data_IF_294424710248
#
_entry.id   IF_294424710248
#
_cell.length_a   1.000
_cell.length_b   1.000
_cell.length_c   1.000
_cell.angle_alpha   90.00
_cell.angle_beta   90.00
_cell.angle_gamma   90.00
#
_symmetry.space_group_name_H-M   'P 1'
#
loop_
_entity.id
_entity.type
_entity.pdbx_description
1 polymer ?
#
# COMPACT_ATOMS: atom_id res chain seq x y z
N UNK A 1 -60.13 -24.30 9.47
CA UNK A 1 -59.44 -24.65 8.39
C UNK A 1 -59.80 -23.34 7.37
N UNK A 2 -57.99 -22.77 7.20
CA UNK A 2 -57.80 -21.51 6.79
C UNK A 2 -57.72 -22.09 5.20
N UNK A 3 -58.49 -20.54 4.75
CA UNK A 3 -57.68 -20.49 3.07
C UNK A 3 -57.45 -19.13 2.94
N UNK A 4 -55.68 -18.55 3.62
CA UNK A 4 -55.11 -17.61 3.04
C UNK A 4 -55.31 -17.23 1.39
N UNK A 5 -55.44 -16.39 1.22
CA UNK A 5 -55.37 -15.30 -0.07
C UNK A 5 -53.63 -14.93 -0.09
N UNK A 6 -52.95 -15.10 -1.15
CA UNK A 6 -51.80 -14.03 -1.32
C UNK A 6 -51.80 -14.10 -2.79
N UNK A 7 -51.45 -12.56 -2.57
CA UNK A 7 -51.05 -11.40 -3.71
C UNK A 7 -50.21 -10.86 -3.44
N UNK A 8 -49.13 -10.93 -4.58
CA UNK A 8 -47.39 -10.78 -4.22
C UNK A 8 -47.23 -9.55 -4.31
N UNK A 9 -45.96 -9.42 -3.82
CA UNK A 9 -45.62 -8.20 -3.61
C UNK A 9 -43.68 -8.54 -3.96
N UNK A 10 -43.42 -7.64 -5.10
CA UNK A 10 -42.07 -8.16 -5.53
C UNK A 10 -40.84 -7.12 -4.50
N UNK A 11 -39.57 -7.39 -4.04
CA UNK A 11 -38.42 -6.53 -3.42
C UNK A 11 -38.10 -6.01 -4.46
N UNK A 12 -38.02 -4.56 -4.54
CA UNK A 12 -37.08 -3.89 -5.43
C UNK A 12 -37.30 -2.67 -4.09
N UNK A 13 -35.61 -2.66 -3.16
CA UNK A 13 -35.62 -2.34 -2.58
C UNK A 13 -33.77 -2.03 -2.07
N UNK A 14 -33.49 -0.80 -2.32
CA UNK A 14 -32.38 -0.49 -2.74
C UNK A 14 -31.62 -0.29 -0.60
N UNK A 15 -30.57 -1.09 -0.32
CA UNK A 15 -30.00 -0.97 0.92
C UNK A 15 -29.76 0.15 1.22
N UNK A 16 -30.08 1.21 1.92
CA UNK A 16 -29.51 2.35 1.79
C UNK A 16 -29.43 2.07 3.77
N UNK A 17 -27.85 1.18 4.16
CA UNK A 17 -27.55 0.96 5.34
C UNK A 17 -27.14 2.20 6.34
N UNK A 18 -27.83 2.07 7.25
CA UNK A 18 -28.61 3.18 8.95
C UNK A 18 -26.99 3.51 9.38
N UNK A 19 -26.27 4.43 9.50
CA UNK A 19 -25.65 4.35 9.99
C UNK A 19 -25.85 5.08 11.64
N UNK A 20 -25.06 4.25 12.44
CA UNK A 20 -26.05 3.97 13.56
C UNK A 20 -25.17 4.91 14.59
N UNK A 21 -25.76 6.02 15.34
CA UNK A 21 -25.09 6.98 15.88
C UNK A 21 -24.52 6.21 17.19
N UNK A 22 -22.84 6.49 17.46
CA UNK A 22 -22.07 5.33 18.36
C UNK A 22 -21.13 4.67 17.93
N UNK A 23 -21.15 4.33 16.25
CA UNK A 23 -19.70 3.24 15.65
C UNK A 23 -18.85 3.65 16.04
N UNK A 24 -17.88 2.95 15.70
CA UNK A 24 -16.31 3.41 15.97
C UNK A 24 -15.89 4.12 14.85
N UNK A 25 -16.72 4.21 13.75
CA UNK A 25 -16.74 4.48 12.44
C UNK A 25 -16.63 6.07 12.14
N UNK A 26 -17.97 6.10 13.22
CA UNK A 26 -18.88 7.48 13.11
C UNK A 26 -17.60 8.50 14.13
N UNK A 27 -17.03 7.67 15.22
CA UNK A 27 -16.04 8.41 16.22
C UNK A 27 -14.77 8.85 15.48
N UNK A 28 -14.19 8.04 14.68
CA UNK A 28 -13.26 8.33 13.81
C UNK A 28 -13.52 9.81 12.64
N UNK A 29 -14.97 9.63 12.16
CA UNK A 29 -15.27 10.48 11.07
C UNK A 29 -15.23 12.02 11.93
N UNK A 30 -15.89 12.10 13.23
CA UNK A 30 -15.53 12.88 13.82
C UNK A 30 -14.53 13.73 14.36
N UNK A 31 -13.31 12.60 14.61
CA UNK A 31 -12.21 13.23 15.10
C UNK A 31 -11.25 13.76 13.52
N UNK A 32 -11.46 13.09 12.54
CA UNK A 32 -10.81 13.55 11.35
C UNK A 32 -11.42 14.69 10.37
N UNK A 33 -12.81 15.28 11.09
CA UNK A 33 -13.75 16.30 10.40
C UNK A 33 -13.02 17.44 11.63
N UNK A 34 -12.77 17.08 12.87
CA UNK A 34 -13.06 18.62 14.05
C UNK A 34 -11.12 18.84 13.81
N UNK A 35 -10.52 17.58 12.83
CA UNK A 35 -8.77 18.30 12.69
C UNK A 35 -8.49 19.28 11.94
N UNK A 36 -9.40 18.56 10.39
CA UNK A 36 -9.58 19.13 9.47
C UNK A 36 -10.45 20.74 9.03
N UNK A 37 -11.38 20.77 10.13
CA UNK A 37 -11.77 22.25 10.72
C UNK A 37 -11.19 23.28 11.37
N UNK A 38 -9.84 22.81 12.40
CA UNK A 38 -9.10 23.52 13.63
C UNK A 38 -7.81 23.88 11.97
N UNK A 39 -7.41 22.86 11.47
CA UNK A 39 -6.51 23.44 10.42
C UNK A 39 -6.71 24.11 9.75
N UNK A 40 -7.88 24.07 8.82
CA UNK A 40 -8.44 25.35 8.14
C UNK A 40 -8.63 26.13 8.48
N UNK A 41 -9.20 26.56 10.17
CA UNK A 41 -9.21 27.91 10.71
C UNK A 41 -7.78 28.25 11.31
N UNK A 42 -6.73 27.91 10.51
CA UNK A 42 -5.73 28.44 11.11
C UNK A 42 -5.38 29.73 10.10
N UNK A 43 -4.19 30.61 10.30
CA UNK A 43 -4.08 31.66 9.66
C UNK A 43 -2.77 30.91 8.81
N UNK A 44 -3.06 31.40 7.46
CA UNK A 44 -1.76 31.02 6.43
C UNK A 44 -0.70 31.11 6.74
N UNK A 45 0.01 31.82 7.80
CA UNK A 45 1.73 31.73 7.91
C UNK A 45 1.25 30.37 9.22
N UNK A 46 0.52 30.29 10.05
CA UNK A 46 0.92 29.15 10.78
C UNK A 46 0.57 27.90 9.97
N UNK A 47 -0.22 27.48 8.94
CA UNK A 47 -0.59 26.29 8.13
C UNK A 47 0.39 26.21 7.44
N UNK A 48 1.29 26.99 6.62
CA UNK A 48 2.29 27.05 6.23
C UNK A 48 3.41 26.38 7.09
N UNK A 49 3.86 27.18 8.05
CA UNK A 49 4.54 26.37 9.62
C UNK A 49 4.02 25.35 9.45
N UNK A 50 2.80 24.41 10.02
CA UNK A 50 2.36 23.15 10.53
C UNK A 50 2.84 22.45 9.25
N UNK A 51 2.76 23.20 7.71
CA UNK A 51 3.41 22.16 6.20
C UNK A 51 4.60 21.88 6.37
N UNK A 52 5.75 22.83 7.11
CA UNK A 52 6.97 22.98 6.84
C UNK A 52 7.37 21.57 7.92
N UNK A 53 6.71 21.51 8.93
CA UNK A 53 6.97 20.69 10.27
C UNK A 53 6.83 19.43 9.63
N UNK A 54 5.73 19.06 9.61
CA UNK A 54 5.06 18.16 8.85
C UNK A 54 6.11 17.63 7.85
N UNK A 55 6.17 18.20 7.01
CA UNK A 55 7.64 17.51 5.78
C UNK A 55 8.65 16.77 6.92
N UNK A 56 9.02 17.98 7.69
CA UNK A 56 10.73 17.29 8.40
C UNK A 56 10.15 16.12 9.34
N UNK A 57 8.94 15.78 9.69
CA UNK A 57 8.83 14.68 10.28
C UNK A 57 8.15 13.47 10.02
N UNK A 58 7.72 13.92 8.68
CA UNK A 58 7.07 12.84 7.94
C UNK A 58 8.51 12.39 7.14
N UNK A 59 9.97 13.09 6.69
CA UNK A 59 10.85 12.80 6.09
C UNK A 59 11.53 11.61 6.87
N UNK A 60 11.45 12.13 8.17
CA UNK A 60 12.19 11.82 9.45
C UNK A 60 11.39 9.80 9.49
N UNK A 61 10.29 9.78 10.11
CA UNK A 61 9.49 8.66 9.49
C UNK A 61 9.88 7.75 8.90
N UNK A 62 10.11 7.99 7.48
CA UNK A 62 10.38 7.18 6.68
C UNK A 62 11.49 6.64 5.79
N UNK A 63 12.63 7.32 6.20
CA UNK A 63 14.01 7.15 6.56
C UNK A 63 13.91 6.93 8.15
N UNK A 64 13.22 6.44 8.84
CA UNK A 64 13.41 6.25 9.90
C UNK A 64 15.07 6.19 10.81
N UNK A 65 15.13 7.62 10.85
CA UNK A 65 15.75 8.37 11.29
C UNK A 65 15.44 7.92 13.15
N UNK A 66 16.78 7.93 13.82
CA UNK A 66 16.43 7.41 15.26
C UNK A 66 16.12 8.62 16.38
N UNK A 67 16.09 9.76 15.64
CA UNK A 67 15.59 10.83 16.59
C UNK A 67 15.08 12.06 15.62
N UNK A 68 13.87 12.95 16.28
CA UNK A 68 13.47 13.88 15.53
C UNK A 68 12.99 14.85 16.30
N UNK A 69 13.54 16.03 15.33
CA UNK A 69 13.02 17.80 16.88
C UNK A 69 11.62 18.18 15.76
N UNK A 70 11.09 18.68 16.57
CA UNK A 70 10.06 19.79 16.12
C UNK A 70 9.99 20.84 16.73
N UNK A 71 8.64 21.22 16.48
CA UNK A 71 8.83 22.98 16.85
C UNK A 71 6.74 23.42 16.76
N UNK A 72 6.32 23.51 18.08
CA UNK A 72 4.91 23.91 17.79
C UNK A 72 5.05 25.81 17.69
N UNK A 73 4.06 26.06 16.85
CA UNK A 73 3.52 27.16 16.60
C UNK A 73 3.70 28.09 17.50
N UNK A 74 3.41 29.32 17.81
CA UNK A 74 3.97 30.68 18.11
C UNK A 74 2.36 30.78 19.22
N UNK A 75 1.56 31.03 17.68
CA UNK A 75 0.07 31.24 18.49
C UNK A 75 -0.78 30.03 17.46
N UNK A 76 -2.15 29.79 18.35
CA UNK A 76 -2.48 28.76 17.40
C UNK A 76 -4.40 29.24 17.87
N UNK A 77 -5.03 28.83 17.01
CA UNK A 77 -6.73 28.70 17.07
C UNK A 77 -6.93 27.42 17.46
N UNK A 78 -8.08 27.72 19.04
CA UNK A 78 -8.48 26.58 19.96
C UNK A 78 -9.62 26.49 19.19
N UNK A 79 -10.28 27.31 18.56
CA UNK A 79 -11.91 27.06 18.37
C UNK A 79 -12.13 28.04 16.90
N UNK A 80 -13.27 27.34 16.51
CA UNK A 80 -13.38 27.50 15.22
C UNK A 80 -14.87 28.96 15.57
N UNK A 81 -14.77 30.14 14.63
CA UNK A 81 -15.75 31.08 14.89
C UNK A 81 -16.64 30.80 14.80
N UNK A 82 -18.19 30.55 15.37
CA UNK A 82 -19.25 30.29 15.09
C UNK A 82 -19.98 31.22 14.17
N UNK A 83 -20.28 31.47 13.04
CA UNK A 83 -21.19 32.11 12.34
C UNK A 83 -21.74 33.05 12.61
N UNK A 84 -21.55 33.55 13.69
CA UNK A 84 -22.09 34.78 14.40
C UNK A 84 -20.62 35.41 15.44
N UNK A 85 -20.54 36.08 14.07
CA UNK A 85 -19.03 37.42 14.23
C UNK A 85 -18.23 37.49 15.69
N UNK A 86 -17.87 36.38 15.87
CA UNK A 86 -16.97 35.86 17.23
C UNK A 86 -15.48 35.31 15.99
N UNK A 87 -14.11 36.57 16.85
CA UNK A 87 -13.44 35.88 16.14
C UNK A 87 -12.53 34.70 16.35
N UNK A 88 -11.82 34.16 15.64
CA UNK A 88 -11.18 32.86 16.17
C UNK A 88 -10.53 33.02 17.44
N UNK A 89 -11.08 32.47 18.59
CA UNK A 89 -10.23 32.34 19.84
C UNK A 89 -8.38 31.97 19.57
N UNK A 90 -7.44 32.62 19.20
CA UNK A 90 -6.13 32.45 19.65
C UNK A 90 -5.55 32.24 20.53
N UNK A 91 -4.59 31.36 20.96
CA UNK A 91 -3.93 31.24 22.26
C UNK A 91 -2.85 31.49 22.14
N UNK A 92 -1.55 32.02 22.53
CA UNK A 92 -0.49 31.72 22.38
C UNK A 92 0.30 30.40 23.13
N UNK A 93 0.93 30.23 22.35
CA UNK A 93 1.80 28.26 23.05
C UNK A 93 2.92 29.01 23.63
N UNK A 94 3.36 28.43 25.13
CA UNK A 94 4.52 29.06 25.84
C UNK A 94 5.66 28.49 25.45
N UNK A 95 6.89 29.59 25.37
CA UNK A 95 7.91 29.84 24.88
C UNK A 95 8.63 27.92 25.07
N UNK A 96 8.81 27.87 26.43
CA UNK A 96 9.11 26.68 27.12
C UNK A 96 8.85 25.04 26.59
N UNK A 97 7.72 25.29 25.90
CA UNK A 97 7.29 24.29 25.64
C UNK A 97 7.13 24.09 23.86
N UNK A 98 7.66 24.94 22.92
CA UNK A 98 7.50 25.44 21.85
C UNK A 98 8.46 23.95 21.31
N UNK A 99 9.71 24.19 21.57
CA UNK A 99 10.65 22.95 21.03
C UNK A 99 10.65 21.76 21.30
N UNK A 100 10.57 20.47 20.75
CA UNK A 100 10.30 19.24 20.71
C UNK A 100 11.02 18.11 20.56
N UNK A 101 11.42 17.56 20.73
CA UNK A 101 11.91 16.37 20.77
C UNK A 101 11.33 14.28 20.81
N UNK A 102 10.94 13.55 19.87
CA UNK A 102 10.73 12.50 19.84
C UNK A 102 12.44 11.72 19.87
N UNK A 103 12.45 11.10 20.21
CA UNK A 103 13.31 9.95 20.25
C UNK A 103 14.75 10.15 21.16
N UNK A 104 15.77 9.44 21.33
CA UNK A 104 17.16 9.68 21.71
C UNK A 104 17.65 7.77 22.02
N UNK A 105 18.62 8.07 23.12
CA UNK A 105 19.41 7.08 23.48
C UNK A 105 18.87 6.01 23.77
N UNK A 106 18.03 5.85 24.66
CA UNK A 106 17.17 4.32 25.22
C UNK A 106 16.48 4.04 24.09
N UNK A 107 15.65 4.85 23.39
CA UNK A 107 14.42 4.28 22.36
C UNK A 107 15.99 3.57 21.23
N UNK A 108 16.98 3.75 20.40
CA UNK A 108 17.83 3.05 20.03
C UNK A 108 18.49 1.59 20.34
N UNK A 109 18.22 2.27 22.15
CA UNK A 109 18.67 0.70 22.28
C UNK A 109 17.56 -0.70 22.38
N UNK A 110 16.64 0.03 22.49
CA UNK A 110 14.76 -0.70 22.21
C UNK A 110 14.63 -1.46 21.19
N UNK A 111 15.74 -0.43 19.87
CA UNK A 111 15.11 -0.33 18.05
C UNK A 111 13.22 0.08 17.96
N UNK A 112 12.88 0.58 19.38
CA UNK A 112 11.38 1.45 19.04
C UNK A 112 11.53 2.25 17.45
N UNK A 113 10.19 2.17 16.48
CA UNK A 113 10.65 2.78 15.42
C UNK A 113 9.99 4.37 15.66
N UNK A 114 10.49 5.61 15.38
CA UNK A 114 10.46 6.78 15.33
C UNK A 114 9.00 7.46 15.06
N UNK A 115 8.24 6.32 14.56
CA UNK A 115 6.64 6.58 14.11
C UNK A 115 6.16 6.46 15.62
N UNK A 116 6.17 4.89 16.19
CA UNK A 116 5.83 5.06 17.70
C UNK A 116 5.98 6.25 18.69
N UNK A 117 7.60 6.33 18.39
CA UNK A 117 7.71 7.42 19.46
C UNK A 117 6.86 8.45 19.54
N UNK A 118 7.43 9.06 18.12
CA UNK A 118 6.52 10.18 17.85
C UNK A 118 5.29 10.48 18.04
N UNK A 119 4.41 9.32 17.72
CA UNK A 119 3.40 9.05 18.01
C UNK A 119 2.90 9.30 19.34
N UNK A 120 3.42 8.45 20.36
CA UNK A 120 3.42 8.55 21.46
C UNK A 120 3.54 9.75 22.34
N UNK A 121 4.47 10.82 21.78
CA UNK A 121 5.03 12.26 22.31
C UNK A 121 4.27 13.21 21.87
N UNK A 122 3.35 13.32 20.49
CA UNK A 122 2.79 13.31 20.24
C UNK A 122 0.73 13.56 21.35
N UNK A 123 1.02 12.64 21.43
CA UNK A 123 -0.14 11.88 22.46
C UNK A 123 -0.10 12.72 24.31
N UNK A 124 1.89 12.60 24.25
CA UNK A 124 1.48 12.93 25.82
C UNK A 124 1.12 14.53 25.83
N UNK A 125 1.93 15.25 24.26
CA UNK A 125 0.96 16.81 24.61
C UNK A 125 -0.28 16.88 24.09
N UNK A 126 -0.64 16.07 23.53
CA UNK A 126 -2.60 16.61 23.25
C UNK A 126 -3.06 16.29 24.56
N UNK A 127 -2.78 15.37 26.11
CA UNK A 127 -2.81 15.18 27.35
C UNK A 127 -2.18 16.85 28.09
N UNK A 128 -1.54 17.88 27.55
CA UNK A 128 -1.14 19.01 28.04
C UNK A 128 -2.44 19.72 29.02
N UNK A 129 -2.17 20.21 29.99
CA UNK A 129 -2.95 21.06 30.55
C UNK A 129 -2.94 22.47 29.93
N UNK A 130 -2.09 22.80 29.21
CA UNK A 130 -1.84 23.84 28.14
C UNK A 130 -3.07 23.73 26.76
N UNK A 131 -4.38 24.17 26.42
CA UNK A 131 -5.07 24.18 25.24
C UNK A 131 -4.32 24.24 24.07
N UNK A 132 -3.47 25.34 24.38
CA UNK A 132 -2.45 25.79 23.16
C UNK A 132 -1.69 25.04 22.51
N UNK A 133 -0.93 23.90 23.72
CA UNK A 133 -0.09 23.03 23.05
C UNK A 133 -0.54 21.63 22.61
N UNK A 134 -1.67 21.22 23.12
CA UNK A 134 -2.93 20.61 23.39
C UNK A 134 -3.00 20.50 21.65
N UNK A 135 -3.59 21.77 21.42
CA UNK A 135 -4.17 21.82 19.86
C UNK A 135 -3.14 22.19 18.79
N UNK A 136 -1.54 22.15 19.42
CA UNK A 136 -0.73 22.63 18.62
C UNK A 136 0.11 20.78 18.04
N UNK A 137 -0.10 20.52 19.25
CA UNK A 137 0.05 18.53 18.97
C UNK A 137 -0.48 17.91 17.76
N UNK A 138 -1.76 18.09 17.95
CA UNK A 138 -2.90 17.07 17.47
C UNK A 138 -3.13 18.04 16.00
N UNK A 139 -2.55 19.37 15.76
CA UNK A 139 -2.49 19.63 14.77
C UNK A 139 -0.93 19.38 13.30
N UNK A 140 -0.14 19.53 14.62
CA UNK A 140 0.84 18.82 13.89
C UNK A 140 0.73 17.24 13.23
N UNK A 141 0.44 16.44 13.82
CA UNK A 141 0.30 15.07 13.69
C UNK A 141 -0.88 15.13 12.89
N UNK A 142 -2.36 15.89 12.89
CA UNK A 142 -2.42 15.55 11.41
C UNK A 142 -1.88 16.09 10.45
N UNK A 143 -1.21 17.52 10.42
CA UNK A 143 -0.64 17.88 8.97
C UNK A 143 0.26 17.28 9.01
N UNK A 144 1.12 16.35 9.45
CA UNK A 144 2.25 15.53 9.38
C UNK A 144 1.23 14.25 7.94
N UNK A 145 0.36 13.84 8.76
CA UNK A 145 -0.50 12.21 7.81
C UNK A 145 -0.94 12.97 6.81
N UNK A 146 -1.45 13.77 6.75
CA UNK A 146 -1.56 14.18 5.91
C UNK A 146 -0.77 14.70 4.01
N UNK A 147 0.48 15.30 5.06
CA UNK A 147 1.52 15.59 3.79
C UNK A 147 2.11 14.10 3.48
N UNK A 148 2.43 13.05 4.73
CA UNK A 148 2.23 11.38 3.89
C UNK A 148 1.14 11.10 2.98
N UNK A 149 -0.12 11.36 2.97
CA UNK A 149 -1.17 10.78 2.50
C UNK A 149 -1.60 11.74 0.79
N UNK A 150 -1.15 13.17 1.13
CA UNK A 150 -1.25 13.75 -0.06
C UNK A 150 -0.57 14.30 -0.84
N UNK A 151 0.88 14.83 -0.41
CA UNK A 151 1.96 15.29 -1.16
C UNK A 151 3.12 14.06 -1.52
N UNK A 152 3.42 13.50 0.07
CA UNK A 152 4.59 12.46 -0.67
C UNK A 152 4.13 11.00 -1.52
N UNK A 153 2.78 10.89 -1.84
CA UNK A 153 2.57 9.58 -2.55
C UNK A 153 1.68 10.36 -3.85
N UNK A 154 1.95 9.87 -4.97
CA UNK A 154 1.26 10.06 -6.12
C UNK A 154 -0.23 9.90 -6.29
N UNK A 155 -1.01 10.58 -6.53
CA UNK A 155 -2.65 10.04 -6.87
C UNK A 155 -2.44 9.16 -8.72
N UNK A 156 -3.45 8.31 -8.25
CA UNK A 156 -3.06 7.14 -9.53
C UNK A 156 -5.09 7.52 -10.14
N UNK A 157 -5.31 6.89 -10.98
CA UNK A 157 -6.37 6.44 -11.42
C UNK A 157 -7.88 5.78 -10.76
N UNK A 158 -8.56 6.17 -10.69
CA UNK A 158 -9.79 5.72 -10.60
C UNK A 158 -10.21 4.17 -11.09
N UNK A 159 -9.91 2.84 -10.25
CA UNK A 159 -9.90 1.78 -10.02
C UNK A 159 -10.39 1.04 -9.50
N UNK A 160 -11.26 -0.10 -10.08
CA UNK A 160 -11.94 -1.55 -9.13
C UNK A 160 -11.68 -2.09 -9.28
N UNK A 161 -11.41 -3.32 -8.56
CA UNK A 161 -10.87 -4.81 -8.58
C UNK A 161 -11.99 -5.54 -7.46
N UNK A 162 -11.96 -6.56 -8.08
CA UNK A 162 -12.52 -8.01 -8.07
C UNK A 162 -11.71 -8.82 -8.00
N UNK A 163 -12.05 -9.26 -6.52
CA UNK A 163 -11.21 -10.92 -6.28
C UNK A 163 -11.36 -11.90 -6.92
N UNK A 164 -10.57 -12.66 -6.79
CA UNK A 164 -10.69 -14.22 -7.54
C UNK A 164 -11.75 -15.23 -6.59
N UNK A 165 -12.10 -15.90 -7.07
CA UNK A 165 -12.66 -17.14 -6.06
C UNK A 165 -11.84 -17.83 -4.84
N UNK A 166 -12.36 -17.08 -3.86
CA UNK A 166 -11.40 -17.88 -2.44
C UNK A 166 -10.55 -17.06 -1.91
N UNK A 167 -10.52 -16.08 -2.45
CA UNK A 167 -9.63 -14.82 -2.35
C UNK A 167 -10.11 -13.56 -1.27
N UNK A 168 -9.07 -13.13 -0.19
CA UNK A 168 -10.10 -11.94 0.27
C UNK A 168 -9.28 -10.66 -0.16
N UNK A 169 -8.78 -10.29 -0.95
CA UNK A 169 -7.93 -9.26 -1.44
C UNK A 169 -8.14 -9.36 -3.07
N UNK A 170 -8.82 -8.00 -3.78
CA UNK A 170 -9.65 -7.84 -4.61
C UNK A 170 -8.06 -7.10 -5.39
N UNK A 171 -7.36 -7.73 -6.17
CA UNK A 171 -6.07 -7.61 -6.80
C UNK A 171 -6.75 -7.17 -8.66
N UNK A 172 -7.78 -8.44 -9.10
CA UNK A 172 -7.90 -8.30 -10.59
C UNK A 172 -8.77 -6.77 -11.36
N UNK A 173 -7.73 -6.69 -11.91
CA UNK A 173 -9.00 -4.84 -12.43
C UNK A 173 -10.01 -5.56 -13.41
N UNK A 174 -11.12 -4.72 -12.78
CA UNK A 174 -12.19 -5.07 -13.69
C UNK A 174 -12.23 -3.93 -14.69
N UNK A 175 -12.11 -4.46 -15.67
CA UNK A 175 -12.11 -3.35 -17.27
C UNK A 175 -13.61 -2.94 -17.16
N UNK A 176 -13.75 -1.60 -17.49
CA UNK A 176 -14.49 -0.31 -17.88
C UNK A 176 -14.54 -0.96 -19.03
N UNK A 177 -16.26 -1.81 -19.73
CA UNK A 177 -16.19 -1.59 -20.97
C UNK A 177 -16.15 -0.31 -21.94
N UNK A 178 -15.78 0.73 -21.41
CA UNK A 178 -15.78 2.22 -21.86
C UNK A 178 -14.44 2.64 -22.39
N UNK A 179 -13.16 1.72 -22.23
CA UNK A 179 -12.13 2.00 -22.38
C UNK A 179 -11.86 1.34 -24.28
N UNK A 180 -12.39 1.77 -24.83
CA UNK A 180 -12.55 1.62 -25.87
C UNK A 180 -10.84 1.52 -26.59
N UNK A 181 -10.64 0.68 -27.49
CA UNK A 181 -9.66 0.40 -28.40
C UNK A 181 -9.26 1.39 -29.03
N UNK A 182 -8.74 2.71 -28.72
CA UNK A 182 -8.86 3.66 -29.15
C UNK A 182 -7.82 4.75 -28.62
N UNK A 183 -6.66 4.77 -28.96
CA UNK A 183 -5.28 5.75 -28.97
C UNK A 183 -6.11 6.50 -29.54
N UNK A 184 -5.56 7.80 -29.58
CA UNK A 184 -6.07 9.43 -29.53
C UNK A 184 -6.81 10.17 -28.48
N UNK A 185 -6.51 10.86 -27.75
CA UNK A 185 -7.49 11.74 -26.86
C UNK A 185 -8.05 11.13 -25.84
N UNK A 186 -7.62 10.68 -24.61
CA UNK A 186 -8.14 11.12 -23.56
C UNK A 186 -8.23 12.48 -23.05
N UNK A 187 -8.94 13.34 -23.23
CA UNK A 187 -8.71 14.66 -22.05
C UNK A 187 -8.37 14.89 -20.84
N UNK A 188 -8.02 13.75 -20.19
CA UNK A 188 -7.47 13.89 -18.72
C UNK A 188 -6.02 13.44 -18.59
N UNK A 189 -5.19 13.55 -19.85
CA UNK A 189 -3.60 13.58 -19.80
C UNK A 189 -3.01 14.34 -20.30
N UNK A 190 -3.89 15.67 -20.24
CA UNK A 190 -3.24 17.36 -20.08
C UNK A 190 -2.67 17.40 -19.19
N UNK A 191 -1.46 17.05 -18.28
CA UNK A 191 -0.71 18.17 -17.72
C UNK A 191 -0.29 18.57 -18.56
N UNK A 192 -0.58 19.84 -17.59
CA UNK A 192 -0.41 21.47 -17.96
C UNK A 192 1.13 21.33 -18.40
N UNK A 193 1.38 21.72 -19.31
CA UNK A 193 2.76 22.47 -20.04
C UNK A 193 2.60 23.94 -19.53
N UNK A 194 2.77 24.21 -18.43
CA UNK A 194 3.41 25.70 -17.83
C UNK A 194 4.93 25.48 -18.73
N UNK A 195 5.02 26.43 -19.83
CA UNK A 195 5.58 27.33 -20.31
C UNK A 195 6.87 27.80 -19.09
N UNK A 196 7.82 27.30 -19.06
CA UNK A 196 8.99 27.81 -17.75
C UNK A 196 10.17 27.13 -17.76
N UNK A 197 10.90 26.69 -18.52
CA UNK A 197 12.75 27.15 -18.39
C UNK A 197 12.94 26.00 -17.16
N UNK A 198 13.85 24.99 -17.14
CA UNK A 198 15.12 24.63 -16.75
C UNK A 198 15.21 23.77 -15.58
N UNK A 199 15.20 21.90 -16.07
CA UNK A 199 16.63 21.43 -15.36
C UNK A 199 16.77 20.93 -14.06
N UNK A 200 15.56 19.49 -13.92
CA UNK A 200 16.67 18.71 -13.06
C UNK A 200 16.71 17.47 -13.72
N UNK A 201 17.84 17.15 -13.94
CA UNK A 201 18.48 16.07 -14.62
C UNK A 201 18.32 15.00 -12.96
N UNK A 202 18.15 13.80 -12.75
CA UNK A 202 17.99 13.09 -12.04
C UNK A 202 17.03 12.20 -11.63
N UNK A 203 16.02 12.09 -12.15
CA UNK A 203 15.12 11.33 -12.71
C UNK A 203 14.96 10.27 -13.61
N UNK A 204 15.41 9.28 -13.90
CA UNK A 204 15.57 8.43 -14.71
C UNK A 204 14.00 8.23 -15.21
N UNK A 205 13.95 8.90 -16.50
CA UNK A 205 12.36 9.07 -17.17
C UNK A 205 12.23 7.32 -17.49
N UNK A 206 11.10 6.42 -17.05
CA UNK A 206 10.62 5.21 -16.74
C UNK A 206 10.00 5.22 -18.24
N UNK A 207 10.32 5.34 -18.94
CA UNK A 207 9.23 5.44 -20.69
C UNK A 207 8.50 3.84 -20.83
N UNK A 208 7.49 4.19 -19.75
CA UNK A 208 6.60 2.68 -19.67
C UNK A 208 5.90 2.96 -21.18
N UNK A 209 6.04 1.95 -22.03
CA UNK A 209 4.49 2.03 -23.28
C UNK A 209 3.33 1.77 -22.52
N UNK A 210 2.62 2.59 -22.48
CA UNK A 210 1.19 3.40 -22.77
C UNK A 210 0.56 1.83 -22.57
N UNK A 211 0.79 0.72 -22.22
CA UNK A 211 0.12 -0.70 -22.91
C UNK A 211 -1.47 -0.68 -22.59
N UNK A 212 -2.17 -0.91 -23.05
CA UNK A 212 -3.90 -1.25 -22.96
C UNK A 212 -3.83 -2.33 -20.84
N UNK A 213 -3.02 -2.72 -20.79
CA UNK A 213 -3.14 -3.41 -19.50
C UNK A 213 -2.96 -2.87 -18.40
N UNK A 214 -1.89 -2.25 -18.21
CA UNK A 214 -1.28 -1.08 -17.55
C UNK A 214 -1.93 -0.03 -17.10
N UNK A 215 -2.80 0.28 -18.17
CA UNK A 215 -4.01 1.59 -17.84
C UNK A 215 -5.30 1.31 -17.11
N UNK A 216 -5.22 -0.48 -17.13
CA UNK A 216 -6.77 -0.71 -15.68
C UNK A 216 -6.01 -0.20 -14.12
N UNK A 217 -4.66 -0.54 -14.28
CA UNK A 217 -4.11 -0.33 -12.70
C UNK A 217 -4.11 1.19 -12.04
N UNK A 218 -3.82 1.07 -10.81
CA UNK A 218 -3.89 2.98 -10.34
C UNK A 218 -3.31 3.72 -10.37
N UNK A 219 -1.48 3.06 -10.75
CA UNK A 219 -0.33 3.80 -11.52
C UNK A 219 -0.30 2.79 -12.30
N UNK A 220 -0.32 2.83 -13.66
CA UNK A 220 0.01 2.50 -14.95
C UNK A 220 1.71 2.29 -15.10
N UNK A 221 2.16 3.40 -14.59
CA UNK A 221 3.86 3.72 -14.37
C UNK A 221 4.48 2.50 -13.45
N UNK A 222 3.74 1.63 -13.21
CA UNK A 222 4.17 0.76 -11.72
C UNK A 222 3.66 -0.44 -12.24
N UNK A 223 3.24 -1.06 -13.36
CA UNK A 223 2.64 -2.38 -13.95
C UNK A 223 4.01 -2.61 -14.87
N UNK A 224 4.68 -3.59 -13.97
CA UNK A 224 5.90 -3.88 -14.72
C UNK A 224 5.50 -5.64 -15.96
N UNK A 225 4.27 -6.04 -15.34
CA UNK A 225 3.84 -7.41 -16.40
C UNK A 225 2.68 -7.57 -17.11
N UNK A 226 2.82 -7.77 -18.15
CA UNK A 226 1.29 -7.95 -18.72
C UNK A 226 0.54 -9.09 -18.00
N UNK A 227 -0.65 -8.71 -19.05
CA UNK A 227 -1.64 -9.91 -18.87
C UNK A 227 -1.59 -11.28 -18.73
N UNK A 228 -0.56 -11.65 -19.37
CA UNK A 228 0.26 -13.41 -19.52
C UNK A 228 1.46 -13.18 -18.84
N UNK A 229 2.27 -12.52 -18.26
CA UNK A 229 3.09 -12.33 -16.81
C UNK A 229 4.06 -12.11 -17.86
N UNK A 230 4.32 -10.96 -18.95
CA UNK A 230 5.61 -10.78 -19.36
C UNK A 230 5.66 -9.70 -19.29
N UNK A 231 7.67 -9.35 -19.29
CA UNK A 231 8.35 -7.95 -19.01
C UNK A 231 7.44 -7.12 -19.58
N UNK A 232 6.96 -5.97 -19.45
CA UNK A 232 6.96 -4.68 -20.02
C UNK A 232 7.91 -3.63 -19.54
N UNK A 233 9.01 -3.99 -18.79
CA UNK A 233 10.12 -3.82 -18.31
C UNK A 233 11.40 -3.99 -19.36
N UNK A 234 12.58 -3.46 -18.34
CA UNK A 234 13.85 -4.26 -19.72
C UNK A 234 14.04 -5.27 -18.77
N UNK A 235 13.78 -5.61 -17.59
CA UNK A 235 14.74 -6.62 -16.76
C UNK A 235 13.44 -6.95 -15.53
N UNK A 236 13.79 -8.06 -14.81
CA UNK A 236 13.49 -8.47 -13.57
C UNK A 236 13.52 -7.89 -12.41
N UNK A 237 14.80 -7.03 -12.55
CA UNK A 237 15.25 -6.47 -11.56
C UNK A 237 14.47 -4.92 -11.34
N UNK A 238 14.08 -4.23 -12.71
CA UNK A 238 13.64 -3.16 -13.23
C UNK A 238 11.89 -3.68 -11.94
N UNK A 239 11.71 -4.72 -12.79
CA UNK A 239 10.01 -5.34 -12.15
C UNK A 239 9.90 -5.26 -10.03
N UNK A 240 11.45 -5.85 -9.98
CA UNK A 240 11.27 -6.04 -8.42
C UNK A 240 11.44 -4.66 -7.93
N UNK A 241 12.29 -3.73 -8.32
CA UNK A 241 12.13 -2.42 -7.98
C UNK A 241 10.41 -1.62 -8.25
N UNK A 242 10.15 -1.59 -9.18
CA UNK A 242 8.57 -1.24 -9.29
C UNK A 242 7.32 -2.23 -8.02
N UNK A 243 7.58 -3.29 -7.96
CA UNK A 243 7.42 -4.01 -6.62
C UNK A 243 7.64 -3.29 -5.04
N UNK A 244 9.31 -3.15 -5.08
CA UNK A 244 9.63 -2.14 -3.71
C UNK A 244 8.77 -0.53 -3.91
N UNK A 245 8.20 -0.37 -4.95
CA UNK A 245 8.01 0.84 -4.67
C UNK A 245 7.00 0.81 -4.24
N UNK A 246 5.85 -0.05 -5.14
CA UNK A 246 4.07 -0.25 -4.39
C UNK A 246 4.25 -0.55 -2.66
N UNK A 247 5.35 -1.36 -2.53
CA UNK A 247 5.32 -1.42 -0.50
C UNK A 247 5.97 -0.33 -0.14
N UNK A 248 6.96 0.97 -0.92
CA UNK A 248 7.36 1.86 0.09
C UNK A 248 5.99 2.57 0.63
N UNK A 249 5.02 2.74 -0.84
CA UNK A 249 3.73 3.63 -0.89
C UNK A 249 2.73 3.59 0.17
N UNK A 250 2.68 1.54 0.67
CA UNK A 250 1.76 1.27 1.37
C UNK A 250 2.42 1.60 2.50
N UNK A 251 3.95 1.31 2.86
CA UNK A 251 4.65 2.00 4.15
C UNK A 251 3.92 3.13 4.22
N UNK A 252 4.13 4.45 3.40
CA UNK A 252 3.66 5.41 3.99
C UNK A 252 2.29 5.57 4.26
N UNK A 253 1.62 4.82 4.00
CA UNK A 253 0.16 4.88 3.92
C UNK A 253 -0.24 4.21 5.29
N UNK A 254 0.45 3.39 6.23
CA UNK A 254 0.38 2.74 7.34
C UNK A 254 1.53 3.24 8.14
N UNK A 255 2.13 4.11 8.01
CA UNK A 255 2.60 5.13 8.89
C UNK A 255 1.74 6.19 9.28
N UNK A 256 1.28 7.22 8.28
CA UNK A 256 0.21 7.95 8.21
C UNK A 256 -1.00 7.00 9.19
N UNK A 257 -1.49 6.41 9.31
CA UNK A 257 -2.79 6.03 9.98
C UNK A 257 -2.00 5.22 11.34
N UNK A 258 -0.84 4.25 11.61
CA UNK A 258 0.11 4.92 12.62
C UNK A 258 0.11 5.87 13.77
N UNK A 259 0.34 7.30 12.44
CA UNK A 259 0.60 8.50 13.57
C UNK A 259 -0.66 8.69 13.99
N UNK A 260 -2.21 8.81 12.87
CA UNK A 260 -3.14 9.73 13.00
C UNK A 260 -4.39 8.58 12.35
N UNK A 261 -4.78 7.84 13.52
CA UNK A 261 -5.55 6.84 13.46
C UNK A 261 -6.82 6.47 12.70
N UNK A 262 -7.33 8.09 12.88
CA UNK A 262 -9.11 8.87 12.11
C UNK A 262 -8.54 9.20 10.45
N UNK A 263 -7.29 9.08 9.76
CA UNK A 263 -7.20 9.27 8.59
C UNK A 263 -7.17 7.35 7.58
N UNK A 264 -7.90 6.69 8.27
CA UNK A 264 -8.62 5.36 7.67
C UNK A 264 -10.08 5.97 7.52
N UNK A 265 -10.66 6.96 7.98
CA UNK A 265 -12.11 7.85 7.48
C UNK A 265 -12.05 8.27 6.10
N UNK A 266 -10.77 8.61 5.43
CA UNK A 266 -9.95 9.68 4.45
C UNK A 266 -10.30 9.07 2.84
N UNK A 267 -11.19 9.72 2.57
CA UNK A 267 -11.68 9.06 1.06
C UNK A 267 -9.82 8.99 0.19
N UNK A 268 -9.28 9.95 -0.03
CA UNK A 268 -8.05 10.25 -0.85
C UNK A 268 -7.27 8.58 -0.43
N UNK A 269 -7.17 8.71 1.01
CA UNK A 269 -6.53 8.16 1.87
C UNK A 269 -7.24 5.90 1.55
N UNK A 270 -8.25 5.86 0.97
CA UNK A 270 -8.91 4.71 1.49
C UNK A 270 -8.58 4.28 -0.25
N UNK A 271 -8.77 5.42 -1.61
CA UNK A 271 -8.50 5.46 -2.41
C UNK A 271 -7.09 5.10 -2.99
N UNK A 272 -6.27 5.61 -2.16
CA UNK A 272 -4.87 5.03 -2.59
C UNK A 272 -4.92 4.00 -2.20
N UNK A 273 -4.80 3.55 -0.95
CA UNK A 273 -4.99 1.76 0.08
C UNK A 273 -5.64 1.09 -1.08
N UNK A 274 -6.65 1.31 -1.36
CA UNK A 274 -7.16 0.23 -2.31
C UNK A 274 -6.54 -0.04 -3.65
N UNK A 275 -6.46 1.34 -4.09
CA UNK A 275 -5.91 1.27 -5.18
C UNK A 275 -4.57 0.54 -5.51
N UNK A 276 -3.77 0.92 -4.45
CA UNK A 276 -2.10 0.59 -4.97
C UNK A 276 -2.21 -0.61 -4.08
N UNK A 277 -3.15 -1.35 -2.95
CA UNK A 277 -3.06 -2.83 -2.38
C UNK A 277 -3.31 -4.22 -3.72
N UNK A 278 -4.23 -3.66 -4.51
CA UNK A 278 -5.06 -4.43 -5.43
C UNK A 278 -3.86 -4.58 -6.51
N UNK A 279 -2.86 -3.41 -7.21
CA UNK A 279 -1.56 -3.68 -8.01
C UNK A 279 -0.59 -4.17 -7.45
N UNK A 280 -0.41 -4.19 -6.00
CA UNK A 280 1.12 -4.75 -5.59
C UNK A 280 0.61 -6.10 -5.65
N UNK A 281 -0.41 -6.54 -5.00
CA UNK A 281 -0.81 -8.36 -5.20
C UNK A 281 -0.88 -8.84 -6.64
N UNK A 282 -1.10 -8.20 -7.31
CA UNK A 282 -1.21 -8.48 -8.99
C UNK A 282 -0.72 -8.42 -9.64
N UNK A 283 0.83 -7.16 -9.07
CA UNK A 283 1.55 -7.58 -9.90
C UNK A 283 3.11 -7.94 -9.19
N UNK A 284 3.02 -8.43 -8.01
CA UNK A 284 3.84 -9.65 -7.30
C UNK A 284 3.44 -10.99 -7.52
N UNK A 285 2.55 -11.39 -7.11
CA UNK A 285 1.87 -12.65 -8.33
C UNK A 285 2.76 -12.78 -9.84
N UNK A 286 2.64 -11.69 -10.31
CA UNK A 286 2.68 -11.92 -12.47
C UNK A 286 3.96 -12.02 -12.21
N UNK A 287 4.59 -11.49 -10.93
CA UNK A 287 6.29 -11.39 -10.58
C UNK A 287 6.68 -13.06 -10.13
N UNK A 288 6.05 -13.13 -9.63
CA UNK A 288 6.55 -14.92 -8.83
C UNK A 288 6.53 -16.06 -10.07
N UNK A 289 5.46 -15.59 -10.86
CA UNK A 289 4.79 -16.86 -12.12
C UNK A 289 6.33 -16.48 -13.09
N UNK A 290 6.26 -15.14 -13.65
CA UNK A 290 7.56 -14.79 -14.53
C UNK A 290 8.89 -15.61 -13.81
N UNK A 291 9.26 -15.41 -12.57
CA UNK A 291 9.93 -16.30 -12.05
C UNK A 291 10.50 -17.60 -12.19
N UNK A 292 8.90 -18.07 -11.83
CA UNK A 292 9.04 -19.49 -12.09
C UNK A 292 8.90 -20.28 -13.46
N UNK A 293 8.67 -19.56 -14.08
CA UNK A 293 8.94 -19.94 -15.79
C UNK A 293 10.12 -19.81 -15.70
N UNK A 294 11.72 -18.96 -15.65
CA UNK A 294 12.30 -19.08 -15.48
C UNK A 294 13.38 -19.22 -15.23
N UNK A 295 12.79 -20.39 -13.88
CA UNK A 295 13.42 -21.78 -13.22
C UNK A 295 13.66 -22.70 -14.18
N UNK A 296 12.04 -22.82 -14.81
CA UNK A 296 11.55 -24.48 -15.61
C UNK A 296 12.55 -24.00 -16.53
N UNK A 297 12.30 -22.54 -17.39
CA UNK A 297 13.33 -23.17 -18.87
C UNK A 297 15.01 -23.41 -18.04
N UNK A 298 15.27 -22.97 -17.28
CA UNK A 298 16.59 -23.21 -16.78
C UNK A 298 16.84 -24.58 -16.39
N UNK A 299 15.89 -25.09 -15.79
CA UNK A 299 15.89 -26.65 -15.56
C UNK A 299 15.87 -27.46 -16.62
N UNK A 300 14.80 -27.50 -18.11
CA UNK A 300 14.75 -27.56 -18.99
C UNK A 300 16.67 -27.59 -20.14
N UNK A 301 16.73 -26.54 -19.97
CA UNK A 301 17.88 -26.36 -20.20
C UNK A 301 18.99 -27.23 -20.01
N UNK A 302 18.90 -27.24 -18.64
CA UNK A 302 20.24 -27.88 -17.88
C UNK A 302 20.39 -29.09 -18.43
N UNK A 303 19.05 -29.61 -18.44
CA UNK A 303 18.60 -31.16 -18.37
C UNK A 303 18.99 -31.36 -19.88
N UNK A 304 19.00 -30.61 -20.62
CA UNK A 304 19.06 -30.94 -22.20
C UNK A 304 20.86 -31.20 -22.51
N UNK A 305 21.47 -29.90 -21.58
CA UNK A 305 23.56 -30.40 -21.25
C UNK A 305 23.86 -31.65 -20.59
N UNK A 306 22.60 -32.61 -20.04
CA UNK A 306 23.30 -33.18 -18.48
C UNK A 306 23.94 -32.98 -17.57
N UNK A 307 23.57 -31.63 -17.60
CA UNK A 307 24.44 -30.71 -16.08
C UNK A 307 23.37 -30.98 -15.07
N UNK A 308 22.27 -31.64 -14.62
CA UNK A 308 21.58 -31.75 -13.79
C UNK A 308 21.71 -33.24 -12.68
N UNK A 309 22.62 -34.03 -13.55
CA UNK A 309 22.84 -35.57 -12.68
C UNK A 309 24.16 -35.35 -11.35
N UNK A 310 23.53 -34.44 -10.84
CA UNK A 310 24.54 -34.06 -10.02
C UNK A 310 24.09 -33.66 -8.31
N UNK A 311 22.43 -33.45 -8.59
CA UNK A 311 21.54 -32.81 -7.75
C UNK A 311 20.86 -31.82 -7.89
N UNK A 312 19.17 -31.29 -7.84
CA UNK A 312 18.88 -30.26 -8.29
C UNK A 312 17.75 -29.62 -6.80
N UNK A 313 18.03 -28.54 -6.22
CA UNK A 313 17.09 -28.03 -5.78
C UNK A 313 16.85 -26.76 -5.93
N UNK A 314 15.30 -26.58 -5.36
CA UNK A 314 14.86 -25.24 -5.89
C UNK A 314 13.96 -24.32 -5.11
N UNK A 315 14.38 -23.06 -5.46
CA UNK A 315 14.12 -21.93 -4.61
C UNK A 315 12.59 -21.16 -5.27
N UNK A 316 11.33 -21.72 -5.19
CA UNK A 316 10.15 -21.62 -5.75
C UNK A 316 9.62 -20.10 -5.29
N UNK A 317 9.80 -19.21 -6.03
CA UNK A 317 8.81 -18.25 -5.82
C UNK A 317 7.85 -17.77 -5.53
N UNK A 318 6.77 -17.38 -4.44
CA UNK A 318 5.36 -16.81 -4.59
C UNK A 318 5.62 -15.38 -3.86
N UNK A 319 4.22 -15.24 -4.47
CA UNK A 319 3.82 -13.53 -3.35
C UNK A 319 3.44 -13.85 -1.74
N UNK A 320 3.44 -13.32 -0.76
CA UNK A 320 2.50 -13.22 0.27
C UNK A 320 2.06 -12.12 0.58
N UNK A 321 0.70 -12.87 0.41
CA UNK A 321 -0.50 -11.59 0.54
C UNK A 321 -0.37 -10.99 2.34
N UNK A 322 0.49 -12.13 2.93
CA UNK A 322 0.26 -11.08 4.27
C UNK A 322 1.32 -10.29 4.68
N UNK A 323 2.26 -10.58 4.34
CA UNK A 323 3.43 -9.22 3.88
C UNK A 323 3.68 -9.01 3.08
N UNK A 324 2.80 -8.93 1.88
CA UNK A 324 3.20 -8.09 0.37
C UNK A 324 4.68 -8.19 0.03
N UNK A 325 5.02 -9.41 -0.25
CA UNK A 325 6.40 -9.35 -0.22
C UNK A 325 6.51 -10.83 -1.22
N UNK A 326 7.84 -10.66 -1.99
CA UNK A 326 8.06 -12.05 -2.50
C UNK A 326 8.90 -12.78 -1.72
N UNK A 327 8.16 -13.98 -1.58
CA UNK A 327 9.08 -15.00 -0.13
C UNK A 327 9.18 -16.52 -0.97
N UNK A 328 10.11 -17.62 -1.34
CA UNK A 328 11.23 -18.39 -0.98
C UNK A 328 10.52 -19.55 -0.81
N UNK A 329 9.86 -20.66 -1.61
CA UNK A 329 9.89 -21.98 -1.14
C UNK A 329 10.68 -22.67 -1.16
N UNK A 330 11.73 -22.87 -0.33
CA UNK A 330 12.99 -24.27 -0.90
C UNK A 330 12.29 -25.75 -0.60
N UNK A 331 12.66 -26.21 -1.56
CA UNK A 331 12.88 -28.05 -1.29
C UNK A 331 13.70 -28.44 -2.40
N UNK A 332 14.27 -29.73 -2.19
CA UNK A 332 15.30 -30.53 -2.68
C UNK A 332 14.22 -31.39 -3.83
N UNK A 333 14.49 -31.67 -5.36
CA UNK A 333 14.14 -32.78 -6.20
C UNK A 333 15.08 -33.77 -6.39
N UNK A 334 16.20 -33.33 -6.39
CA UNK A 334 17.44 -34.39 -6.14
C UNK A 334 18.58 -34.40 -5.09
N UNK A 335 19.16 -35.50 -4.88
CA UNK A 335 19.92 -34.48 -3.27
C UNK A 335 21.04 -35.09 -4.15
N UNK A 336 22.21 -34.33 -3.43
CA UNK A 336 23.85 -34.24 -3.95
C UNK A 336 24.08 -35.86 -4.13
N UNK A 337 24.48 -35.86 -5.48
CA UNK A 337 25.41 -37.17 -5.81
C UNK A 337 25.07 -37.62 -7.44
N UNK A 338 25.38 -38.87 -7.44
CA UNK A 338 25.10 -39.64 -8.83
C UNK A 338 24.00 -39.61 -9.05
N UNK A 339 23.32 -38.91 -9.36
CA UNK A 339 21.60 -39.60 -9.65
C UNK A 339 21.50 -39.07 -11.08
N UNK A 340 20.96 -39.83 -12.02
CA UNK A 340 20.81 -39.23 -13.30
C UNK A 340 19.51 -38.52 -13.42
N UNK A 341 19.72 -37.74 -13.47
CA UNK A 341 18.07 -36.26 -14.04
C UNK A 341 17.34 -37.24 -15.15
N UNK A 342 16.01 -37.36 -14.45
CA UNK A 342 14.64 -37.53 -15.03
C UNK A 342 13.27 -36.08 -14.88
N UNK A 343 12.22 -36.35 -15.56
CA UNK A 343 11.28 -35.45 -15.60
C UNK A 343 10.94 -35.13 -14.34
N UNK A 344 10.71 -36.82 -14.21
CA UNK A 344 9.56 -37.50 -13.27
C UNK A 344 10.11 -37.36 -11.94
N UNK A 345 11.41 -36.69 -11.28
CA UNK A 345 12.11 -36.12 -10.10
C UNK A 345 11.24 -35.03 -9.54
N UNK A 346 10.96 -33.85 -10.80
CA UNK A 346 10.46 -32.58 -10.84
C UNK A 346 9.05 -32.73 -10.33
N UNK A 347 7.96 -33.86 -11.32
CA UNK A 347 6.93 -34.19 -11.04
C UNK A 347 6.46 -34.86 -9.40
N UNK A 348 7.51 -35.53 -9.14
CA UNK A 348 6.74 -36.31 -7.80
C UNK A 348 7.29 -35.11 -6.83
N UNK A 349 8.43 -33.86 -6.90
CA UNK A 349 8.98 -33.30 -5.83
C UNK A 349 7.93 -31.85 -5.75
N UNK A 350 7.31 -31.73 -6.70
CA UNK A 350 6.60 -30.90 -6.71
C UNK A 350 4.72 -31.30 -6.43
N UNK A 351 4.37 -32.83 -6.63
CA UNK A 351 3.41 -33.35 -5.91
C UNK A 351 3.42 -33.53 -4.21
N UNK A 352 4.58 -33.60 -3.69
CA UNK A 352 4.90 -33.93 -2.71
C UNK A 352 5.29 -32.86 -1.66
N UNK A 353 5.40 -31.56 -2.40
CA UNK A 353 5.52 -30.59 -1.66
C UNK A 353 3.55 -29.67 -2.33
N UNK A 354 2.92 -29.82 -2.84
CA UNK A 354 1.75 -29.67 -2.82
C UNK A 354 0.54 -29.69 -1.81
N UNK A 355 1.52 -31.13 -1.36
CA UNK A 355 0.51 -32.00 -0.32
C UNK A 355 0.60 -31.46 1.14
N UNK A 356 2.22 -31.01 1.37
CA UNK A 356 2.86 -30.00 2.45
C UNK A 356 2.44 -28.74 2.57
N UNK A 357 2.12 -27.82 1.48
CA UNK A 357 1.41 -27.03 1.46
C UNK A 357 -0.04 -26.74 1.66
N UNK A 358 -0.62 -27.60 1.21
CA UNK A 358 -2.09 -27.81 1.34
C UNK A 358 -2.16 -27.71 2.28
N UNK A 359 -1.87 -28.67 3.96
CA UNK A 359 -2.19 -28.70 4.68
C UNK A 359 -1.39 -27.36 5.91
N UNK A 360 -0.74 -26.75 5.41
CA UNK A 360 0.19 -25.32 6.04
C UNK A 360 -1.05 -24.63 6.67
N UNK A 361 -1.10 -24.67 7.26
CA UNK A 361 -2.47 -23.36 8.41
C UNK A 361 -1.62 -22.01 8.82
N UNK A 362 -0.31 -22.21 8.55
CA UNK A 362 0.40 -20.49 8.77
C UNK A 362 0.61 -19.55 7.26
N UNK A 363 -0.32 -20.39 6.24
CA UNK A 363 -0.22 -19.64 5.01
C UNK A 363 -1.79 -18.99 4.88
N UNK A 364 -2.03 -17.92 4.47
CA UNK A 364 -3.16 -17.34 4.13
C UNK A 364 -3.94 -18.58 3.35
N UNK A 365 -5.27 -18.43 3.11
CA UNK A 365 -5.90 -18.96 1.76
C UNK A 365 -5.39 -19.00 0.61
N UNK A 366 -5.39 -17.48 0.49
CA UNK A 366 -4.99 -16.82 -0.89
C UNK A 366 -3.58 -16.92 -1.08
N UNK A 367 -2.44 -16.86 -0.16
CA UNK A 367 -1.08 -17.07 -0.36
C UNK A 367 -1.00 -18.82 -0.56
N UNK A 368 -1.65 -19.46 -0.03
CA UNK A 368 -1.50 -20.85 0.05
C UNK A 368 -2.18 -21.22 -1.55
N UNK A 369 -3.31 -20.54 -2.23
CA UNK A 369 -3.71 -21.16 -3.60
C UNK A 369 -2.59 -20.72 -4.67
N UNK A 370 -2.44 -19.55 -4.32
CA UNK A 370 -1.11 -18.93 -5.30
C UNK A 370 0.17 -19.83 -5.45
N UNK A 371 0.65 -20.27 -4.05
CA UNK A 371 1.91 -21.28 -4.60
C UNK A 371 1.68 -22.93 -4.46
N UNK A 372 0.19 -22.80 -4.44
CA UNK A 372 0.01 -24.34 -5.17
C UNK A 372 0.05 -24.06 -6.78
N UNK A 373 -0.41 -23.29 -6.95
CA UNK A 373 -0.68 -22.45 -8.30
C UNK A 373 1.04 -22.83 -9.32
N UNK A 374 1.56 -22.16 -8.13
CA UNK A 374 3.15 -21.73 -8.82
C UNK A 374 3.48 -24.05 -8.56
N UNK A 375 3.28 -24.67 -7.92
CA UNK A 375 4.06 -25.83 -7.93
C UNK A 375 3.25 -26.89 -8.93
N UNK A 376 1.76 -26.36 -9.30
CA UNK A 376 1.13 -26.99 -10.17
C UNK A 376 2.12 -26.40 -11.62
N UNK A 377 2.19 -25.67 -12.03
CA UNK A 377 2.49 -24.70 -13.02
C UNK A 377 4.39 -25.43 -13.41
N UNK A 378 4.94 -25.79 -12.28
CA UNK A 378 5.97 -26.81 -12.16
C UNK A 378 5.91 -27.92 -12.39
N UNK A 379 4.65 -28.67 -11.89
CA UNK A 379 4.81 -29.61 -12.60
C UNK A 379 4.07 -30.36 -13.98
N UNK A 380 3.43 -29.37 -13.95
CA UNK A 380 2.77 -29.41 -15.79
C UNK A 380 3.89 -29.21 -16.76
N UNK A 381 4.50 -28.89 -16.47
CA UNK A 381 6.03 -28.63 -17.42
C UNK A 381 7.11 -29.43 -17.55
N UNK A 382 6.74 -30.28 -16.54
CA UNK A 382 7.91 -32.00 -17.29
C UNK A 382 6.69 -32.91 -16.39
N UNK A 383 5.52 -33.37 -16.73
CA UNK A 383 4.78 -33.99 -16.87
C UNK A 383 4.56 -34.66 -19.01
#
# INVERSE_FOLDING_TARGET
MATKSTTAQKPGGTSTSYQQPGSPANYLAQEYNRWRLLLDAQPNLTKRFLETQARILADAVIVRSPQVRFTLPDRVVVKHGEANHSQPATLPVPAKLREQMAGGLIDRMTRTEVNAILGQRLTELENSSSQAVSISAGLIRHSTANHMVYTMLPSGRSVSYQAAEGEEIASIPVSDSLEADSAITATTDAIAEAEGEAGEEGRGELLVPYVPWARRFYLPQWVPLDAKDHLLVNSAGEAEAAIASMQQYLRILHAAVSLAPYMVVDETYQRKRYGILGQLVNQGRALARYQTQEIIQTIQQRATAQDLNRGLSLSLPYFDDQVLRIASHDFEIIPAGRIMFTPAFVVRAARQEQVKVAQDTRLSPSTRKHLLDELQNLESAFE
#
